data_IF_656287855543
#
_entry.id   IF_656287855543
#
_cell.length_a   1.000
_cell.length_b   1.000
_cell.length_c   1.000
_cell.angle_alpha   90.00
_cell.angle_beta   90.00
_cell.angle_gamma   90.00
#
_symmetry.space_group_name_H-M   'P 1'
#
loop_
_entity.id
_entity.type
_entity.pdbx_description
1 polymer ?
#
# COMPACT_ATOMS: atom_id res chain seq x y z
N UNK A 1 -54.01 32.44 85.82
CA UNK A 1 -53.18 31.61 84.67
C UNK A 1 -53.63 31.73 83.61
N UNK A 2 -54.33 31.84 83.19
CA UNK A 2 -55.49 31.36 81.69
C UNK A 2 -54.92 32.22 80.80
N UNK A 3 -55.09 33.46 80.95
CA UNK A 3 -54.26 34.82 79.91
C UNK A 3 -53.07 34.81 79.87
N UNK A 4 -51.87 34.72 80.59
CA UNK A 4 -50.76 34.04 80.43
C UNK A 4 -50.35 33.30 79.46
N UNK A 5 -50.79 32.25 79.46
CA UNK A 5 -50.95 30.77 78.90
C UNK A 5 -51.22 30.98 77.48
N UNK A 6 -52.49 32.23 77.07
CA UNK A 6 -52.94 32.47 75.75
C UNK A 6 -51.58 33.28 75.11
N UNK A 7 -51.52 34.24 75.54
CA UNK A 7 -49.99 35.23 75.24
C UNK A 7 -48.75 34.05 74.70
N UNK A 8 -48.71 33.06 75.43
CA UNK A 8 -47.28 32.25 74.87
C UNK A 8 -47.86 31.45 74.39
N UNK A 9 -49.17 30.66 73.72
CA UNK A 9 -49.36 29.76 72.71
C UNK A 9 -49.58 30.90 71.72
N UNK A 10 -50.06 32.22 71.59
CA UNK A 10 -50.07 32.98 70.02
C UNK A 10 -48.39 33.43 69.54
N UNK A 11 -47.60 33.30 70.65
CA UNK A 11 -46.18 33.94 70.19
C UNK A 11 -45.82 32.95 69.85
N UNK A 12 -45.92 31.17 70.05
CA UNK A 12 -45.52 29.87 69.31
C UNK A 12 -46.05 30.07 68.24
N UNK A 13 -46.94 30.19 68.02
CA UNK A 13 -47.75 30.17 66.46
C UNK A 13 -47.75 31.01 65.46
N UNK A 14 -47.31 32.36 66.19
CA UNK A 14 -46.43 33.07 65.61
C UNK A 14 -44.96 32.46 64.69
N UNK A 15 -44.41 32.23 65.54
CA UNK A 15 -42.95 31.38 65.14
C UNK A 15 -42.75 30.75 64.36
N UNK A 16 -44.16 29.91 63.86
CA UNK A 16 -44.25 28.46 63.56
C UNK A 16 -44.76 29.18 61.87
N UNK A 17 -45.09 30.49 61.96
CA UNK A 17 -46.10 30.96 60.31
C UNK A 17 -44.48 31.16 59.95
N UNK A 18 -43.37 31.76 60.31
CA UNK A 18 -42.32 32.59 59.61
C UNK A 18 -41.56 31.40 59.29
N UNK A 19 -41.03 30.36 59.77
CA UNK A 19 -40.85 29.43 59.24
C UNK A 19 -41.69 28.58 57.74
N UNK A 20 -43.14 28.84 57.59
CA UNK A 20 -43.47 28.23 56.32
C UNK A 20 -43.73 28.70 55.42
N UNK A 21 -42.54 30.31 55.22
CA UNK A 21 -42.19 30.56 54.09
C UNK A 21 -40.52 29.89 53.59
N UNK A 22 -41.21 28.85 52.68
CA UNK A 22 -40.81 27.69 51.81
C UNK A 22 -40.16 29.05 50.82
N UNK A 23 -39.07 29.35 50.83
CA UNK A 23 -38.06 30.44 50.53
C UNK A 23 -38.01 29.52 48.73
N UNK A 24 -38.91 28.98 48.08
CA UNK A 24 -38.84 28.99 46.56
C UNK A 24 -37.29 29.68 46.39
N UNK A 25 -35.81 29.53 47.33
CA UNK A 25 -35.19 30.11 45.93
C UNK A 25 -35.29 29.09 44.54
N UNK A 26 -35.74 30.09 44.04
CA UNK A 26 -35.65 29.87 42.41
C UNK A 26 -34.23 29.52 41.68
N UNK A 27 -34.01 28.42 41.79
CA UNK A 27 -33.22 27.38 41.34
C UNK A 27 -33.06 28.21 39.77
N UNK A 28 -32.20 29.51 40.36
CA UNK A 28 -30.55 29.63 39.14
C UNK A 28 -30.72 28.95 37.68
N UNK A 29 -32.24 29.64 36.69
CA UNK A 29 -32.01 29.69 35.55
C UNK A 29 -31.13 29.75 34.80
N UNK A 30 -30.17 30.97 35.53
CA UNK A 30 -29.18 31.45 34.66
C UNK A 30 -27.98 30.11 34.76
N UNK A 31 -27.57 29.47 35.78
CA UNK A 31 -26.82 28.53 36.32
C UNK A 31 -26.91 27.70 35.13
N UNK A 32 -28.41 27.36 34.82
CA UNK A 32 -28.07 26.02 34.25
C UNK A 32 -28.69 26.46 32.92
N UNK A 33 -28.98 27.51 32.30
CA UNK A 33 -28.51 28.01 30.57
C UNK A 33 -26.85 28.27 30.78
N UNK A 34 -25.94 28.16 31.23
CA UNK A 34 -24.61 28.34 31.59
C UNK A 34 -24.35 27.04 31.09
N UNK A 35 -24.74 25.95 32.02
CA UNK A 35 -23.80 24.26 31.53
C UNK A 35 -24.66 24.26 30.19
N UNK A 36 -25.81 24.50 29.99
CA UNK A 36 -25.99 24.02 28.95
C UNK A 36 -25.38 24.53 27.82
N UNK A 37 -25.08 25.97 27.57
CA UNK A 37 -24.23 26.38 26.83
C UNK A 37 -22.82 26.08 26.86
N UNK A 38 -22.13 25.57 27.79
CA UNK A 38 -20.97 24.99 28.14
C UNK A 38 -20.69 23.80 27.16
N UNK A 39 -21.88 22.73 27.82
CA UNK A 39 -22.35 21.52 26.74
C UNK A 39 -22.26 21.63 25.14
N UNK A 40 -22.85 22.51 24.89
CA UNK A 40 -22.93 22.89 23.47
C UNK A 40 -21.98 22.80 23.10
N UNK A 41 -21.20 23.89 23.81
CA UNK A 41 -19.55 24.40 23.35
C UNK A 41 -18.62 23.02 23.14
N UNK A 42 -18.80 22.28 23.96
CA UNK A 42 -17.73 20.85 24.18
C UNK A 42 -18.43 20.24 23.01
N UNK A 43 -19.84 19.92 22.66
CA UNK A 43 -20.15 19.19 21.98
C UNK A 43 -19.55 19.60 20.32
N UNK A 44 -19.94 20.66 20.05
CA UNK A 44 -19.29 21.35 18.67
C UNK A 44 -17.99 21.19 18.85
N UNK A 45 -16.88 21.49 19.71
CA UNK A 45 -15.98 21.57 19.19
C UNK A 45 -15.05 19.71 19.31
N UNK A 46 -16.07 19.19 20.21
CA UNK A 46 -15.99 17.40 19.71
C UNK A 46 -16.42 16.95 18.57
N UNK A 47 -17.42 17.15 17.85
CA UNK A 47 -17.66 17.07 16.56
C UNK A 47 -16.57 17.85 15.55
N UNK A 48 -16.17 19.32 15.89
CA UNK A 48 -14.53 19.72 14.91
C UNK A 48 -13.52 18.50 15.20
N UNK A 49 -13.30 18.58 16.10
CA UNK A 49 -12.11 17.57 16.47
C UNK A 49 -12.36 16.51 15.74
N UNK A 50 -13.34 15.57 15.58
CA UNK A 50 -13.78 14.13 15.19
C UNK A 50 -14.01 14.48 13.83
N UNK A 51 -14.34 15.90 12.89
CA UNK A 51 -14.36 15.88 11.84
C UNK A 51 -13.00 16.09 10.92
N UNK A 52 -11.63 17.16 11.81
CA UNK A 52 -10.47 16.93 11.64
C UNK A 52 -9.95 15.79 11.69
N UNK A 53 -10.05 14.98 12.68
CA UNK A 53 -9.32 13.53 12.73
C UNK A 53 -9.99 12.89 11.93
N UNK A 54 -11.04 12.94 10.85
CA UNK A 54 -11.56 12.00 10.27
C UNK A 54 -11.04 12.17 8.70
N UNK A 55 -11.00 13.74 8.36
CA UNK A 55 -10.14 14.47 7.18
C UNK A 55 -8.78 14.05 7.16
N UNK A 56 -8.04 13.83 8.36
CA UNK A 56 -6.78 13.55 8.56
C UNK A 56 -6.74 12.11 8.41
N UNK A 57 -7.00 11.39 8.73
CA UNK A 57 -7.71 9.89 8.26
C UNK A 57 -7.96 9.36 7.26
N UNK A 58 -8.62 10.36 6.37
CA UNK A 58 -8.67 10.48 4.83
C UNK A 58 -7.90 10.62 3.77
N UNK A 59 -6.71 11.71 4.34
CA UNK A 59 -5.65 12.06 3.73
C UNK A 59 -4.37 11.07 3.72
N UNK A 60 -4.73 10.48 5.06
CA UNK A 60 -3.41 9.61 4.89
C UNK A 60 -3.89 8.44 3.84
N UNK A 61 -4.96 7.90 3.82
CA UNK A 61 -5.61 7.03 3.16
C UNK A 61 -5.43 7.03 1.61
N UNK A 62 -5.45 8.33 1.56
CA UNK A 62 -5.52 8.91 -0.08
C UNK A 62 -3.71 8.70 -0.33
N UNK A 63 -3.21 9.27 0.71
CA UNK A 63 -1.64 9.31 0.43
C UNK A 63 -1.22 7.95 0.23
N UNK A 64 -1.60 7.26 0.97
CA UNK A 64 -1.01 6.04 1.49
C UNK A 64 -1.31 4.57 0.05
N UNK A 65 -2.82 4.96 -0.54
CA UNK A 65 -3.36 4.63 -1.60
C UNK A 65 -2.52 5.13 -2.75
N UNK A 66 -1.89 6.03 -2.88
CA UNK A 66 -1.27 6.86 -4.11
C UNK A 66 0.07 6.42 -4.40
N UNK A 67 0.60 6.43 -3.19
CA UNK A 67 2.22 5.43 -2.95
C UNK A 67 2.18 3.99 -3.39
N UNK A 68 1.16 3.37 -2.81
CA UNK A 68 0.57 2.19 -3.19
C UNK A 68 0.84 1.92 -4.75
N UNK A 69 0.06 2.74 -5.33
CA UNK A 69 -0.32 2.84 -7.05
C UNK A 69 0.98 2.95 -7.73
N UNK A 70 1.75 4.28 -7.33
CA UNK A 70 3.51 4.33 -7.84
C UNK A 70 4.08 3.06 -7.45
N UNK A 71 4.16 2.83 -6.74
CA UNK A 71 4.82 1.43 -6.06
C UNK A 71 4.77 0.40 -7.21
N UNK A 72 3.56 0.05 -7.16
CA UNK A 72 3.16 -0.91 -8.42
C UNK A 72 3.74 -0.39 -9.60
N UNK A 73 2.95 0.37 -10.07
CA UNK A 73 3.40 0.96 -11.48
C UNK A 73 4.81 0.94 -11.59
N UNK A 74 5.53 1.22 -10.70
CA UNK A 74 7.23 1.26 -10.74
C UNK A 74 7.35 0.18 -11.31
N UNK A 75 7.04 -0.86 -10.31
CA UNK A 75 7.55 -2.48 -10.05
C UNK A 75 7.51 -3.16 -11.49
N UNK A 76 5.58 -2.74 -12.29
CA UNK A 76 5.18 -2.96 -13.23
C UNK A 76 6.45 -2.67 -14.67
N UNK A 77 6.75 -1.42 -14.48
CA UNK A 77 7.91 -0.96 -15.39
C UNK A 77 8.99 -1.21 -15.38
N UNK A 78 9.46 -1.94 -14.30
CA UNK A 78 11.12 -2.20 -13.77
C UNK A 78 10.47 -3.96 -14.31
N UNK A 79 9.26 -4.55 -13.75
CA UNK A 79 9.45 -6.23 -14.76
C UNK A 79 9.41 -5.98 -15.56
N UNK A 80 8.44 -5.16 -16.52
CA UNK A 80 8.71 -4.98 -18.15
C UNK A 80 10.58 -4.70 -19.10
N UNK A 81 10.87 -3.70 -18.18
CA UNK A 81 12.48 -3.74 -18.28
C UNK A 81 13.38 -5.18 -18.86
N UNK A 82 13.40 -5.26 -17.07
CA UNK A 82 14.41 -6.57 -16.81
C UNK A 82 13.37 -7.60 -17.98
N UNK A 83 12.53 -7.90 -18.76
CA UNK A 83 11.78 -9.07 -19.44
C UNK A 83 12.73 -8.73 -20.80
N UNK A 84 12.62 -7.08 -21.41
CA UNK A 84 13.37 -6.64 -22.63
C UNK A 84 14.76 -7.02 -22.07
N UNK A 85 15.54 -6.24 -21.21
CA UNK A 85 17.01 -6.90 -21.25
C UNK A 85 17.30 -8.37 -21.80
N UNK A 86 16.46 -9.09 -20.89
CA UNK A 86 16.64 -10.57 -20.94
C UNK A 86 16.11 -10.96 -22.13
N UNK A 87 15.67 -10.48 -22.65
CA UNK A 87 15.02 -10.77 -24.18
C UNK A 87 16.35 -10.46 -25.37
N UNK A 88 16.54 -8.88 -25.24
CA UNK A 88 17.82 -8.43 -25.77
C UNK A 88 19.40 -8.99 -25.96
N UNK A 89 19.33 -9.43 -24.29
CA UNK A 89 20.86 -10.22 -24.22
C UNK A 89 20.84 -11.67 -24.81
N UNK A 90 19.28 -12.42 -24.29
CA UNK A 90 19.51 -14.06 -25.10
C UNK A 90 19.36 -13.40 -26.65
N UNK A 91 18.79 -12.63 -27.07
CA UNK A 91 18.75 -12.60 -29.14
C UNK A 91 20.21 -12.10 -29.30
N UNK A 92 20.86 -11.41 -28.28
CA UNK A 92 22.43 -11.29 -28.39
C UNK A 92 23.90 -12.34 -28.45
N UNK A 93 23.03 -13.41 -27.40
CA UNK A 93 24.37 -14.84 -27.42
C UNK A 93 23.58 -15.77 -28.63
N UNK A 94 22.07 -15.46 -28.72
CA UNK A 94 21.91 -16.55 -30.03
C UNK A 94 22.90 -16.13 -31.17
N UNK A 95 22.93 -15.07 -31.52
CA UNK A 95 23.54 -14.61 -33.09
C UNK A 95 25.01 -14.36 -32.62
N UNK A 96 25.80 -14.28 -31.56
CA UNK A 96 27.11 -14.81 -31.73
C UNK A 96 27.40 -16.48 -31.50
N UNK A 97 26.22 -16.90 -31.29
CA UNK A 97 26.52 -18.82 -31.16
C UNK A 97 25.92 -19.22 -32.64
N UNK A 98 25.44 -18.54 -33.57
CA UNK A 98 25.15 -19.08 -35.28
C UNK A 98 26.49 -18.30 -35.86
N UNK A 99 26.43 -16.85 -35.56
CA UNK A 99 28.20 -16.43 -36.08
C UNK A 99 29.12 -17.63 -35.82
N UNK A 100 28.76 -18.15 -34.85
CA UNK A 100 30.34 -18.93 -34.64
C UNK A 100 30.02 -20.25 -34.90
N UNK A 101 28.99 -21.25 -35.45
CA UNK A 101 28.11 -21.71 -36.37
C UNK A 101 28.78 -22.32 -37.58
N UNK A 102 28.50 -20.81 -38.46
CA UNK A 102 29.00 -20.74 -39.50
C UNK A 102 30.19 -20.51 -39.90
N UNK A 103 31.06 -20.27 -38.83
CA UNK A 103 32.34 -20.30 -38.80
C UNK A 103 33.18 -21.36 -39.20
N UNK A 104 32.22 -22.15 -38.25
CA UNK A 104 32.68 -23.80 -37.74
C UNK A 104 32.59 -24.40 -39.27
N UNK A 105 31.25 -24.37 -39.63
CA UNK A 105 30.97 -24.97 -40.62
C UNK A 105 31.87 -24.83 -42.08
N UNK A 106 32.26 -23.17 -42.56
CA UNK A 106 33.27 -22.71 -43.18
C UNK A 106 34.13 -23.38 -43.10
N UNK A 107 34.97 -23.24 -42.19
CA UNK A 107 35.94 -24.10 -41.64
C UNK A 107 36.24 -25.59 -42.13
N UNK A 108 35.14 -26.29 -41.28
CA UNK A 108 35.62 -27.48 -41.67
C UNK A 108 35.28 -27.61 -43.13
N UNK A 109 34.20 -27.03 -44.04
CA UNK A 109 34.22 -27.57 -45.72
C UNK A 109 35.56 -27.31 -46.44
N UNK A 110 36.33 -26.00 -45.80
CA UNK A 110 37.63 -25.47 -46.78
C UNK A 110 38.80 -26.23 -46.40
N UNK A 111 38.63 -26.60 -45.06
CA UNK A 111 39.84 -27.92 -44.19
C UNK A 111 39.65 -29.39 -45.31
N UNK A 112 37.79 -29.94 -45.62
CA UNK A 112 37.89 -30.71 -45.70
C UNK A 112 38.28 -31.18 -47.28
N UNK A 113 38.06 -29.90 -47.95
CA UNK A 113 38.11 -29.55 -49.51
C UNK A 113 39.64 -29.71 -49.88
N UNK A 114 40.68 -28.91 -48.56
CA UNK A 114 41.87 -28.82 -48.67
C UNK A 114 42.57 -30.29 -48.68
N UNK A 115 41.65 -31.60 -47.79
CA UNK A 115 42.68 -32.62 -47.23
C UNK A 115 42.79 -32.60 -46.34
N UNK A 116 42.65 -31.46 -45.23
CA UNK A 116 43.41 -31.49 -43.91
C UNK A 116 42.96 -32.21 -42.90
N UNK A 117 41.61 -32.51 -43.32
CA UNK A 117 41.21 -33.28 -42.30
C UNK A 117 40.93 -34.61 -42.24
N UNK A 118 41.40 -35.32 -41.03
CA UNK A 118 41.35 -36.95 -40.96
C UNK A 118 39.72 -36.92 -40.61
N UNK A 119 39.47 -38.49 -41.07
CA UNK A 119 38.09 -38.88 -40.66
C UNK A 119 37.80 -38.25 -39.41
N UNK A 120 38.80 -38.81 -38.15
CA UNK A 120 38.25 -38.47 -36.49
C UNK A 120 38.09 -37.05 -36.65
N UNK A 121 38.67 -36.02 -37.45
CA UNK A 121 38.56 -34.83 -36.43
C UNK A 121 37.39 -34.01 -37.69
N UNK A 122 36.50 -34.96 -38.50
CA UNK A 122 35.22 -34.85 -38.97
C UNK A 122 34.50 -34.85 -37.98
N UNK A 123 34.66 -36.21 -37.27
CA UNK A 123 33.88 -36.36 -36.54
C UNK A 123 33.23 -35.85 -35.27
N UNK A 124 34.77 -35.02 -34.57
CA UNK A 124 34.86 -34.31 -33.89
C UNK A 124 34.29 -32.99 -34.32
N UNK A 125 34.44 -32.69 -34.99
CA UNK A 125 33.84 -30.98 -35.42
C UNK A 125 32.45 -31.18 -35.87
N UNK A 126 31.84 -32.30 -36.47
CA UNK A 126 30.38 -32.62 -36.57
C UNK A 126 29.83 -32.61 -35.07
N UNK A 127 30.36 -33.39 -34.00
CA UNK A 127 29.60 -33.29 -32.73
C UNK A 127 30.13 -32.04 -32.05
N UNK A 128 31.31 -31.36 -32.19
CA UNK A 128 30.96 -29.83 -31.82
C UNK A 128 29.95 -28.88 -32.53
N UNK A 129 29.52 -29.59 -33.59
CA UNK A 129 28.54 -28.27 -34.28
C UNK A 129 27.45 -28.85 -34.03
N UNK A 130 26.71 -29.92 -33.34
CA UNK A 130 25.37 -30.86 -32.98
C UNK A 130 25.37 -30.16 -32.07
N UNK A 131 26.65 -30.16 -30.75
CA UNK A 131 26.16 -29.81 -29.57
C UNK A 131 26.19 -27.91 -29.44
N UNK A 132 26.69 -27.77 -30.37
CA UNK A 132 26.10 -26.15 -30.47
C UNK A 132 24.55 -25.53 -30.98
N UNK A 133 24.54 -26.11 -32.46
CA UNK A 133 22.96 -26.36 -32.97
C UNK A 133 21.83 -27.04 -31.73
N UNK A 134 22.27 -28.07 -30.71
CA UNK A 134 20.99 -27.94 -30.63
C UNK A 134 21.21 -27.34 -28.48
N UNK A 135 22.31 -26.47 -28.41
CA UNK A 135 22.19 -25.54 -27.62
C UNK A 135 21.52 -24.56 -28.09
N UNK A 136 21.75 -23.89 -29.58
CA UNK A 136 20.88 -22.81 -30.05
C UNK A 136 19.25 -23.08 -30.26
N UNK A 137 18.80 -24.23 -30.43
CA UNK A 137 17.39 -24.61 -30.17
C UNK A 137 16.73 -24.62 -28.93
N UNK A 138 17.55 -24.79 -27.64
CA UNK A 138 16.76 -24.77 -26.79
C UNK A 138 17.11 -23.13 -26.30
N UNK A 139 18.00 -22.63 -27.16
CA UNK A 139 18.06 -20.92 -26.51
C UNK A 139 17.08 -20.42 -27.46
N UNK A 140 16.59 -21.03 -28.50
CA UNK A 140 15.29 -19.78 -29.52
C UNK A 140 13.87 -20.49 -28.87
N UNK A 141 14.47 -21.50 -28.16
CA UNK A 141 12.89 -22.17 -27.05
C UNK A 141 12.95 -21.00 -26.15
N UNK A 142 14.13 -21.24 -25.22
CA UNK A 142 13.83 -20.08 -23.96
C UNK A 142 13.39 -18.33 -24.62
N UNK A 143 14.00 -18.07 -26.19
CA UNK A 143 13.81 -16.71 -26.25
C UNK A 143 12.53 -16.92 -26.35
N UNK A 144 11.80 -17.38 -27.21
CA UNK A 144 10.00 -17.46 -27.93
C UNK A 144 9.36 -17.69 -26.61
N UNK A 145 9.87 -18.22 -25.30
CA UNK A 145 8.88 -18.27 -24.02
C UNK A 145 9.23 -16.71 -23.12
N UNK A 146 10.54 -16.15 -23.54
CA UNK A 146 10.14 -14.63 -22.72
C UNK A 146 9.43 -13.74 -23.86
N UNK A 147 9.61 -13.95 -24.91
CA UNK A 147 9.10 -13.40 -26.05
C UNK A 147 7.39 -13.71 -25.60
N UNK A 148 6.63 -14.41 -24.98
CA UNK A 148 5.20 -15.24 -25.02
C UNK A 148 5.00 -14.13 -23.70
N UNK A 149 5.78 -13.95 -22.63
CA UNK A 149 5.90 -12.95 -21.66
C UNK A 149 5.45 -11.44 -21.67
N UNK A 150 6.30 -10.93 -22.68
CA UNK A 150 5.81 -9.30 -23.30
C UNK A 150 4.30 -9.13 -23.60
#
# INVERSE_FOLDING_TARGET
MKKTLLTFVSILVFNLITNAQVTEQAQDSVGLAAVVAEQQAQALELKEQKRMEKEVKNAEKAQKKAEKAQKKAEKEVKKREKLMDDIKSKRKSIAKDEKKLMKMREKMQLDKFKGKLSPNDVTKMNKKIDNLRSGLVKDIEKLRKLERKQ
#
